data_IF_436866113392
#
_entry.id   IF_436866113392
#
_cell.length_a   1.000
_cell.length_b   1.000
_cell.length_c   1.000
_cell.angle_alpha   90.00
_cell.angle_beta   90.00
_cell.angle_gamma   90.00
#
_symmetry.space_group_name_H-M   'P 1'
#
loop_
_entity.id
_entity.type
_entity.pdbx_description
1 polymer ?
#
# COMPACT_ATOMS: atom_id res chain seq x y z
N UNK A 1 -24.94 26.86 42.56
CA UNK A 1 -25.59 26.13 42.27
C UNK A 1 -24.98 25.99 40.42
N UNK A 2 -25.83 27.39 39.63
CA UNK A 2 -25.67 27.43 38.19
C UNK A 2 -24.21 27.17 37.38
N UNK A 3 -22.89 28.11 38.56
CA UNK A 3 -21.88 28.18 37.70
C UNK A 3 -21.45 26.47 37.71
N UNK A 4 -21.71 25.65 38.77
CA UNK A 4 -21.26 24.19 38.46
C UNK A 4 -22.27 23.55 37.31
N UNK A 5 -22.92 23.73 37.03
CA UNK A 5 -23.97 23.31 35.63
C UNK A 5 -23.20 23.15 34.40
N UNK A 6 -22.47 24.46 34.13
CA UNK A 6 -21.90 25.46 33.59
C UNK A 6 -20.69 24.65 32.90
N UNK A 7 -19.54 24.25 33.84
CA UNK A 7 -18.46 24.14 34.26
C UNK A 7 -18.89 22.25 33.55
N UNK A 8 -19.28 21.34 33.73
CA UNK A 8 -19.61 20.36 33.50
C UNK A 8 -20.08 20.43 31.89
N UNK A 9 -20.62 20.92 31.48
CA UNK A 9 -20.59 20.91 29.70
C UNK A 9 -19.91 21.44 28.90
N UNK A 10 -18.78 22.43 29.75
CA UNK A 10 -17.91 22.68 29.33
C UNK A 10 -16.62 21.57 29.05
N UNK A 11 -16.63 20.38 30.17
CA UNK A 11 -15.66 19.47 30.21
C UNK A 11 -16.04 18.47 29.46
N UNK A 12 -17.44 18.33 29.28
CA UNK A 12 -18.05 17.29 27.90
C UNK A 12 -17.40 17.90 26.83
N UNK A 13 -17.74 18.50 26.49
CA UNK A 13 -17.77 19.44 24.94
C UNK A 13 -16.05 19.08 24.54
N UNK A 14 -14.89 19.28 25.38
CA UNK A 14 -13.61 19.09 25.06
C UNK A 14 -13.66 17.16 25.30
N UNK A 15 -14.03 16.15 25.49
CA UNK A 15 -14.09 15.07 25.74
C UNK A 15 -15.13 14.52 24.53
N UNK A 16 -15.07 14.98 23.03
CA UNK A 16 -15.15 13.57 22.49
C UNK A 16 -14.22 14.40 21.22
N UNK A 17 -13.06 14.56 21.24
CA UNK A 17 -12.09 13.99 20.04
C UNK A 17 -12.22 12.37 19.99
N UNK A 18 -13.37 12.57 19.02
CA UNK A 18 -12.77 11.05 18.09
C UNK A 18 -11.65 11.03 17.34
N UNK A 19 -11.12 9.61 17.93
CA UNK A 19 -9.88 9.53 17.29
C UNK A 19 -10.10 10.08 15.57
N UNK A 20 -9.18 10.95 15.39
CA UNK A 20 -8.90 11.56 14.05
C UNK A 20 -8.35 10.29 13.15
N UNK A 21 -8.69 9.33 13.12
CA UNK A 21 -8.27 8.91 11.97
C UNK A 21 -8.22 9.11 11.11
N UNK A 22 -7.08 9.75 10.91
CA UNK A 22 -6.63 10.34 9.06
C UNK A 22 -6.22 9.30 8.73
N UNK A 23 -7.71 8.91 7.77
CA UNK A 23 -7.34 7.99 6.54
C UNK A 23 -7.13 8.50 5.89
N UNK A 24 -5.84 7.97 5.21
CA UNK A 24 -5.47 9.21 4.28
C UNK A 24 -6.22 8.85 2.97
N UNK A 25 -7.14 9.88 3.07
CA UNK A 25 -8.36 9.56 2.17
C UNK A 25 -8.31 9.26 0.65
N UNK A 26 -7.15 9.50 0.19
CA UNK A 26 -6.88 8.69 -1.21
C UNK A 26 -5.49 8.40 -1.48
N UNK A 27 -4.73 8.16 -0.69
CA UNK A 27 -3.36 8.01 -1.14
C UNK A 27 -2.92 6.50 -0.98
N UNK A 28 -3.90 5.32 -1.03
CA UNK A 28 -3.65 4.12 -1.05
C UNK A 28 -4.81 3.56 -1.65
N UNK A 29 -5.59 4.40 -2.41
CA UNK A 29 -6.98 3.69 -3.13
C UNK A 29 -6.36 3.39 -4.81
N UNK A 30 -6.37 2.71 -5.00
CA UNK A 30 -6.20 2.38 -6.86
C UNK A 30 -7.78 2.15 -7.38
N UNK A 31 -7.55 2.66 -8.72
CA UNK A 31 -9.07 2.43 -9.26
C UNK A 31 -8.80 1.03 -9.91
N UNK A 32 -10.26 0.97 -9.97
CA UNK A 32 -10.34 -1.21 -10.48
C UNK A 32 -9.43 -1.54 -11.80
N UNK A 33 -9.62 -0.04 -12.87
CA UNK A 33 -9.13 0.28 -14.02
C UNK A 33 -7.75 0.41 -13.99
N UNK A 34 -7.10 0.44 -13.14
CA UNK A 34 -5.32 0.84 -12.48
C UNK A 34 -5.03 -0.47 -12.55
N UNK A 35 -5.65 -1.56 -12.11
CA UNK A 35 -5.65 -3.06 -11.58
C UNK A 35 -5.55 -3.83 -12.78
N UNK A 36 -6.57 -3.41 -13.86
CA UNK A 36 -6.70 -3.98 -15.23
C UNK A 36 -5.34 -3.72 -16.06
N UNK A 37 -4.71 -2.65 -16.57
CA UNK A 37 -4.22 -1.76 -16.69
C UNK A 37 -3.02 -2.66 -16.23
N UNK A 38 -2.25 -2.71 -15.03
CA UNK A 38 -1.44 -3.75 -14.32
C UNK A 38 -1.22 -5.10 -14.88
N UNK A 39 -2.16 -6.00 -14.85
CA UNK A 39 -2.51 -6.94 -15.39
C UNK A 39 -1.92 -7.26 -16.79
N UNK A 40 -2.59 -6.22 -17.69
CA UNK A 40 -2.35 -6.69 -18.85
C UNK A 40 -0.72 -6.06 -19.19
N UNK A 41 0.11 -5.02 -18.59
CA UNK A 41 1.24 -4.78 -18.71
C UNK A 41 2.43 -6.17 -17.90
N UNK A 42 1.64 -6.67 -16.72
CA UNK A 42 2.19 -7.94 -16.19
C UNK A 42 1.93 -9.70 -17.00
N UNK A 43 1.44 -9.57 -18.16
CA UNK A 43 1.31 -10.71 -19.19
C UNK A 43 2.23 -10.65 -20.05
N UNK A 44 2.75 -9.78 -20.54
CA UNK A 44 4.41 -9.18 -21.17
C UNK A 44 5.61 -9.54 -20.95
N UNK A 45 6.43 -10.36 -20.58
CA UNK A 45 7.51 -11.21 -20.08
C UNK A 45 8.47 -9.87 -19.54
N UNK A 46 8.82 -9.39 -20.67
CA UNK A 46 10.11 -7.83 -20.49
C UNK A 46 8.93 -6.55 -19.72
N UNK A 47 8.18 -6.32 -20.62
CA UNK A 47 7.11 -5.15 -20.02
C UNK A 47 6.58 -5.67 -18.25
N UNK A 48 6.50 -6.87 -18.04
CA UNK A 48 6.36 -7.22 -16.30
C UNK A 48 7.32 -6.81 -15.69
N UNK A 49 8.97 -6.95 -16.36
CA UNK A 49 10.00 -6.47 -15.23
C UNK A 49 9.66 -5.07 -15.12
N UNK A 50 9.69 -4.64 -16.11
CA UNK A 50 9.89 -3.09 -16.50
C UNK A 50 8.47 -2.12 -15.58
N UNK A 51 7.91 -2.97 -15.41
CA UNK A 51 6.65 -2.41 -14.75
C UNK A 51 6.20 -2.82 -13.27
N UNK A 52 7.24 -3.69 -13.31
CA UNK A 52 7.11 -3.77 -11.31
C UNK A 52 8.02 -3.15 -10.96
N UNK A 53 9.27 -2.96 -11.79
CA UNK A 53 10.47 -1.85 -11.33
C UNK A 53 9.68 -0.63 -10.95
N UNK A 54 8.99 -0.20 -12.36
CA UNK A 54 8.17 1.36 -12.56
C UNK A 54 7.39 1.48 -10.97
N UNK A 55 6.10 0.20 -10.48
CA UNK A 55 5.53 0.33 -9.38
C UNK A 55 6.76 0.37 -7.97
N UNK A 56 7.85 -0.64 -8.10
CA UNK A 56 8.40 -0.51 -6.87
C UNK A 56 9.03 0.88 -5.91
N UNK A 57 9.73 1.67 -7.06
CA UNK A 57 10.30 2.80 -6.87
C UNK A 57 10.01 3.73 -7.38
N UNK A 58 9.14 4.28 -8.32
CA UNK A 58 8.55 5.30 -9.09
C UNK A 58 7.52 5.92 -8.53
N UNK A 59 6.55 4.68 -7.94
CA UNK A 59 5.00 5.13 -8.08
C UNK A 59 4.77 5.62 -6.80
N UNK A 60 4.32 6.90 -6.44
CA UNK A 60 3.86 7.08 -4.62
C UNK A 60 3.07 6.59 -4.18
N UNK A 61 2.39 5.96 -4.77
CA UNK A 61 0.70 5.28 -3.95
C UNK A 61 1.49 3.99 -3.55
N UNK A 62 0.95 3.69 -1.77
CA UNK A 62 1.62 2.72 -1.02
C UNK A 62 1.84 1.42 -1.73
N UNK A 63 0.14 1.24 -1.89
CA UNK A 63 0.01 0.04 -2.21
C UNK A 63 0.17 -0.50 -3.93
N UNK A 64 0.64 0.03 -4.59
CA UNK A 64 0.99 -0.18 -6.67
C UNK A 64 2.85 -0.52 -5.74
N UNK A 65 3.12 0.55 -4.54
CA UNK A 65 4.86 0.26 -4.24
C UNK A 65 4.63 -1.10 -3.90
N UNK A 66 4.04 -1.32 -2.68
CA UNK A 66 4.09 -2.50 -2.10
C UNK A 66 4.04 -3.77 -2.66
N UNK A 67 2.52 -3.65 -4.02
CA UNK A 67 2.15 -4.78 -5.04
C UNK A 67 4.37 -5.25 -5.89
N UNK A 68 4.33 -3.76 -5.89
CA UNK A 68 6.00 -3.99 -6.90
C UNK A 68 6.57 -4.44 -6.30
N UNK A 69 7.16 -3.87 -5.04
CA UNK A 69 8.09 -4.35 -4.41
C UNK A 69 7.70 -6.35 -4.07
N UNK A 70 6.94 -6.25 -3.12
CA UNK A 70 6.32 -7.95 -3.10
C UNK A 70 6.64 -8.62 -4.23
N UNK A 71 5.86 -8.34 -5.54
CA UNK A 71 6.47 -9.08 -6.78
C UNK A 71 7.67 -9.52 -7.43
N UNK A 72 8.67 -8.81 -6.79
CA UNK A 72 10.03 -8.44 -7.35
C UNK A 72 10.37 -9.71 -6.32
N UNK A 73 10.05 -9.34 -5.19
CA UNK A 73 10.53 -10.82 -4.48
C UNK A 73 10.35 -11.93 -4.67
N UNK A 74 8.63 -12.27 -4.89
CA UNK A 74 8.42 -13.57 -5.85
C UNK A 74 8.93 -14.11 -6.92
N UNK A 75 9.55 -12.93 -7.46
CA UNK A 75 10.63 -13.38 -8.67
C UNK A 75 11.90 -13.24 -8.56
N UNK A 76 12.46 -12.85 -7.35
CA UNK A 76 13.93 -13.29 -6.86
C UNK A 76 14.12 -14.50 -6.32
N UNK A 77 13.37 -14.55 -5.38
CA UNK A 77 13.51 -16.16 -4.86
C UNK A 77 13.24 -17.75 -5.56
N UNK A 78 12.32 -17.89 -6.04
CA UNK A 78 12.71 -18.92 -6.56
C UNK A 78 13.57 -18.87 -8.12
N UNK A 79 13.87 -17.81 -8.69
CA UNK A 79 15.11 -17.81 -9.84
C UNK A 79 16.07 -18.37 -8.90
N UNK A 80 17.12 -17.64 -7.68
CA UNK A 80 17.76 -17.51 -7.06
C UNK A 80 18.00 -18.96 -6.60
N UNK A 81 16.70 -19.36 -6.14
CA UNK A 81 16.74 -20.85 -5.37
C UNK A 81 16.86 -22.20 -6.96
N UNK A 82 15.93 -21.91 -8.20
CA UNK A 82 16.75 -22.71 -9.13
C UNK A 82 17.65 -22.77 -9.50
N UNK A 83 18.46 -21.44 -9.91
CA UNK A 83 19.85 -21.19 -10.00
C UNK A 83 20.59 -21.77 -8.57
N UNK A 84 20.41 -21.67 -7.59
CA UNK A 84 20.98 -22.68 -6.32
C UNK A 84 21.24 -24.24 -6.86
N UNK A 85 20.17 -24.53 -6.99
CA UNK A 85 19.91 -26.35 -7.42
C UNK A 85 20.46 -26.73 -8.69
N UNK A 86 20.01 -26.13 -9.82
CA UNK A 86 20.91 -25.90 -11.07
C UNK A 86 22.60 -26.05 -10.87
N UNK A 87 23.40 -24.92 -9.80
CA UNK A 87 24.74 -24.99 -9.63
C UNK A 87 24.85 -26.40 -8.77
N UNK A 88 24.02 -26.78 -7.95
CA UNK A 88 24.72 -28.30 -6.50
C UNK A 88 24.54 -29.37 -7.79
N UNK A 89 23.81 -29.67 -8.99
CA UNK A 89 23.18 -31.11 -9.70
C UNK A 89 24.30 -30.91 -10.77
#
# INVERSE_FOLDING_TARGET
MAAFYHRTKSDKKEKKKEPSFHYNDGQGIVSVWLWIFILILTAIPIINLISLLTLAFFVQNKNLQNYGRASLVVIVIPTTFFWLLRYLS
#
